data_IF_990287796347
#
_entry.id   IF_990287796347
#
_cell.length_a   1.000
_cell.length_b   1.000
_cell.length_c   1.000
_cell.angle_alpha   90.00
_cell.angle_beta   90.00
_cell.angle_gamma   90.00
#
_symmetry.space_group_name_H-M   'P 1'
#
loop_
_entity.id
_entity.type
_entity.pdbx_description
1 polymer ?
#
# COMPACT_ATOMS: atom_id res chain seq x y z
N UNK A 1 -34.40 24.86 7.33
CA UNK A 1 -33.81 23.45 6.84
C UNK A 1 -32.99 24.21 5.75
N UNK A 2 -32.05 24.30 5.63
CA UNK A 2 -31.13 24.86 4.24
C UNK A 2 -30.24 23.33 4.50
N UNK A 3 -30.28 22.14 3.90
CA UNK A 3 -28.80 21.45 3.26
C UNK A 3 -28.39 21.85 2.23
N UNK A 4 -26.69 22.41 3.22
CA UNK A 4 -25.74 22.68 2.57
C UNK A 4 -25.24 21.24 1.69
N UNK A 5 -25.70 21.27 0.23
CA UNK A 5 -25.10 20.25 -0.56
C UNK A 5 -23.73 20.59 -0.28
N UNK A 6 -22.83 19.25 0.55
CA UNK A 6 -21.37 19.63 -0.09
C UNK A 6 -20.95 19.30 -1.52
N UNK A 7 -20.23 20.31 -1.96
CA UNK A 7 -19.67 20.27 -3.44
C UNK A 7 -18.46 19.51 -3.15
N UNK A 8 -18.82 18.27 -3.49
CA UNK A 8 -17.24 17.46 -3.73
C UNK A 8 -17.25 17.66 -4.93
N UNK A 9 -16.35 18.69 -5.09
CA UNK A 9 -15.79 19.29 -6.73
C UNK A 9 -14.32 18.88 -7.66
N UNK A 10 -14.15 17.47 -6.37
CA UNK A 10 -12.98 16.94 -7.51
C UNK A 10 -13.40 15.25 -7.71
N UNK A 11 -13.19 14.94 -8.90
CA UNK A 11 -13.16 13.22 -9.30
C UNK A 11 -11.83 12.71 -9.64
N UNK A 12 -11.79 11.54 -9.50
CA UNK A 12 -10.50 10.63 -9.58
C UNK A 12 -10.57 10.19 -11.21
N UNK A 13 -9.29 10.42 -11.76
CA UNK A 13 -8.92 9.88 -13.33
C UNK A 13 -7.73 8.70 -12.87
N UNK A 14 -8.16 7.83 -14.09
CA UNK A 14 -6.68 6.81 -14.09
C UNK A 14 -5.85 7.16 -15.36
N UNK A 15 -4.69 7.40 -15.45
CA UNK A 15 -3.65 7.29 -15.99
C UNK A 15 -3.01 6.26 -16.26
N UNK A 16 -2.96 5.69 -17.70
CA UNK A 16 -1.97 4.50 -18.16
C UNK A 16 -0.52 4.79 -18.15
N UNK A 17 -0.03 3.68 -17.28
CA UNK A 17 1.72 4.06 -17.46
C UNK A 17 2.34 2.57 -17.97
N UNK A 18 3.72 2.87 -18.52
CA UNK A 18 4.41 1.61 -18.37
C UNK A 18 4.58 0.67 -17.06
N UNK A 19 4.44 -0.47 -16.99
CA UNK A 19 4.30 -1.01 -15.83
C UNK A 19 5.74 -1.10 -15.17
N UNK A 20 5.93 -0.69 -14.34
CA UNK A 20 7.09 -0.39 -13.54
C UNK A 20 7.42 1.06 -13.28
N UNK A 21 7.04 1.88 -13.87
CA UNK A 21 7.20 2.87 -13.62
C UNK A 21 6.59 3.81 -13.62
N UNK A 22 5.18 3.32 -12.51
CA UNK A 22 4.16 4.34 -11.90
C UNK A 22 4.93 4.80 -10.87
N UNK A 23 5.87 4.99 -10.38
CA UNK A 23 6.09 6.23 -9.21
C UNK A 23 6.94 6.67 -9.72
N UNK A 24 7.97 6.67 -10.47
CA UNK A 24 8.74 7.37 -11.59
C UNK A 24 7.79 8.43 -12.45
N UNK A 25 6.46 8.27 -13.28
CA UNK A 25 5.71 9.25 -13.37
C UNK A 25 5.00 9.77 -12.71
N UNK A 26 5.00 9.29 -11.45
CA UNK A 26 4.13 9.93 -10.31
C UNK A 26 5.22 11.25 -10.31
N UNK A 27 6.12 10.91 -9.69
CA UNK A 27 7.05 11.90 -9.21
C UNK A 27 7.20 13.15 -10.63
N UNK A 28 7.04 12.65 -11.48
CA UNK A 28 7.24 13.75 -12.47
C UNK A 28 6.33 14.28 -12.99
N UNK A 29 4.84 13.45 -12.29
CA UNK A 29 3.73 14.02 -12.42
C UNK A 29 3.67 15.26 -11.47
N UNK A 30 4.00 14.92 -10.16
CA UNK A 30 4.31 15.70 -8.50
C UNK A 30 4.92 17.64 -9.25
N UNK A 31 6.04 16.81 -9.82
CA UNK A 31 7.27 18.08 -10.03
C UNK A 31 6.61 18.99 -10.71
N UNK A 32 6.13 18.87 -12.20
CA UNK A 32 5.22 19.42 -12.82
C UNK A 32 4.08 20.12 -12.32
N UNK A 33 2.98 19.57 -11.14
CA UNK A 33 1.84 19.93 -10.74
C UNK A 33 2.43 21.25 -10.00
N UNK A 34 3.49 20.95 -9.39
CA UNK A 34 3.98 22.00 -8.60
C UNK A 34 4.63 23.25 -9.55
N UNK A 35 5.06 23.14 -10.58
CA UNK A 35 6.08 24.08 -11.38
C UNK A 35 5.04 24.80 -11.76
N UNK A 36 4.12 23.95 -12.38
CA UNK A 36 3.28 24.90 -13.12
C UNK A 36 1.35 25.46 -12.08
N UNK A 37 1.57 25.40 -10.68
CA UNK A 37 0.58 25.40 -10.01
C UNK A 37 -0.37 25.05 -10.46
N UNK A 38 -0.30 23.88 -11.45
CA UNK A 38 -2.02 22.83 -11.64
C UNK A 38 -2.84 22.86 -10.62
N UNK A 39 -4.14 22.68 -10.18
CA UNK A 39 -5.08 22.31 -9.42
C UNK A 39 -5.29 20.55 -9.34
N UNK A 40 -4.07 19.97 -9.10
CA UNK A 40 -4.21 18.72 -8.90
C UNK A 40 -3.91 18.66 -7.14
N UNK A 41 -5.09 17.66 -6.75
CA UNK A 41 -5.47 17.46 -5.38
C UNK A 41 -4.52 16.72 -4.35
N UNK A 42 -4.49 15.37 -5.37
CA UNK A 42 -3.94 14.22 -5.05
C UNK A 42 -3.22 13.44 -6.43
N UNK A 43 -2.25 12.50 -6.13
CA UNK A 43 -2.05 11.69 -6.73
C UNK A 43 -1.70 10.33 -6.18
N UNK A 44 -1.96 9.10 -6.66
CA UNK A 44 -1.99 7.92 -5.83
C UNK A 44 -1.77 6.47 -6.62
N UNK A 45 -0.56 5.97 -6.05
CA UNK A 45 0.12 5.12 -6.94
C UNK A 45 -0.22 3.42 -6.00
N UNK A 46 -1.09 2.82 -6.41
CA UNK A 46 -1.38 1.74 -5.96
C UNK A 46 0.04 0.84 -5.92
N UNK A 47 0.68 -0.11 -4.81
CA UNK A 47 1.68 -1.01 -5.42
C UNK A 47 1.18 -2.51 -6.03
N UNK A 48 0.28 -2.66 -5.64
CA UNK A 48 -0.46 -3.92 -5.66
C UNK A 48 -1.20 -3.96 -7.12
N UNK A 49 -1.39 -2.53 -8.30
CA UNK A 49 -1.57 -2.54 -8.92
C UNK A 49 -0.76 -2.12 -10.30
N UNK A 50 -0.87 -2.40 -11.49
CA UNK A 50 0.72 -2.54 -12.11
C UNK A 50 0.16 -1.29 -13.22
N UNK A 51 0.66 -1.06 -13.81
CA UNK A 51 0.46 0.33 -15.72
C UNK A 51 -0.47 1.54 -14.77
N UNK A 52 -0.63 1.70 -13.97
CA UNK A 52 -1.92 2.70 -13.61
C UNK A 52 -1.81 3.53 -12.55
N UNK A 53 -1.50 5.01 -12.39
CA UNK A 53 -1.60 6.14 -11.70
C UNK A 53 -2.91 6.74 -11.60
N UNK A 54 -3.21 7.00 -9.96
CA UNK A 54 -4.70 7.97 -10.31
C UNK A 54 -4.54 8.97 -9.69
N UNK A 55 -5.75 10.01 -10.38
CA UNK A 55 -4.90 11.65 -9.89
C UNK A 55 -6.03 11.79 -9.41
N UNK A 56 -6.58 13.08 -8.01
CA UNK A 56 -7.35 13.56 -7.94
C UNK A 56 -7.80 15.17 -8.73
N UNK A 57 -8.60 15.88 -9.57
CA UNK A 57 -8.47 17.16 -9.68
C UNK A 57 -10.15 17.60 -9.93
N UNK A 58 -10.45 18.72 -10.05
CA UNK A 58 -11.14 19.64 -10.56
C UNK A 58 -11.64 19.25 -11.78
N UNK A 59 -11.10 18.55 -12.91
CA UNK A 59 -11.62 18.49 -14.17
C UNK A 59 -10.45 17.15 -14.73
N UNK A 60 -11.16 16.35 -15.99
CA UNK A 60 -9.82 15.86 -16.55
C UNK A 60 -8.51 17.11 -17.67
N UNK A 61 -9.29 18.22 -18.09
CA UNK A 61 -8.20 18.25 -18.67
C UNK A 61 -7.25 18.90 -17.61
N UNK A 62 -7.55 18.96 -16.57
CA UNK A 62 -5.98 19.53 -15.24
C UNK A 62 -4.91 18.10 -15.74
N UNK A 63 -5.78 17.13 -15.64
CA UNK A 63 -5.09 15.91 -15.38
C UNK A 63 -4.28 15.91 -17.05
N UNK A 64 -5.05 15.91 -18.43
CA UNK A 64 -4.26 16.05 -19.53
C UNK A 64 -3.24 17.05 -19.59
N UNK A 65 -3.77 17.61 -18.99
CA UNK A 65 -2.14 19.09 -18.96
C UNK A 65 -1.45 18.50 -17.81
N UNK A 66 -1.20 18.06 -16.85
CA UNK A 66 -0.29 17.74 -15.85
C UNK A 66 0.47 16.22 -16.83
N UNK A 67 -0.42 15.28 -17.46
CA UNK A 67 0.37 14.13 -17.62
C UNK A 67 1.41 14.51 -19.58
N UNK A 68 1.12 15.41 -20.03
CA UNK A 68 1.42 16.08 -21.35
C UNK A 68 3.11 16.13 -21.61
N UNK A 69 3.53 14.50 -22.01
CA UNK A 69 4.77 15.48 -22.21
C UNK A 69 5.61 14.21 -21.36
N UNK A 70 5.12 13.68 -20.42
CA UNK A 70 5.37 12.69 -19.60
C UNK A 70 6.09 11.09 -20.18
N UNK A 71 7.72 11.22 -20.33
CA UNK A 71 7.81 9.99 -20.59
C UNK A 71 6.95 8.56 -20.07
N UNK A 72 6.79 7.68 -20.71
CA UNK A 72 6.21 6.30 -20.17
C UNK A 72 4.43 6.71 -19.68
N UNK A 73 3.67 7.64 -20.01
CA UNK A 73 2.31 7.94 -20.38
C UNK A 73 2.37 7.07 -21.16
N UNK A 74 1.22 6.54 -21.17
CA UNK A 74 0.54 5.94 -22.80
C UNK A 74 -0.97 7.23 -22.34
N UNK A 75 -2.07 6.99 -22.04
CA UNK A 75 -2.94 7.92 -21.90
C UNK A 75 -4.18 8.12 -20.51
N UNK A 76 -4.84 9.19 -20.49
CA UNK A 76 -5.61 9.28 -19.49
C UNK A 76 -7.12 8.06 -20.11
N UNK A 77 -7.98 7.56 -19.14
CA UNK A 77 -8.78 6.32 -19.38
C UNK A 77 -9.91 7.58 -19.17
N UNK A 78 -10.64 7.10 -20.13
CA UNK A 78 -11.94 7.78 -20.53
C UNK A 78 -13.11 7.37 -19.30
N UNK A 79 -13.24 8.30 -18.73
CA UNK A 79 -14.82 8.69 -17.54
C UNK A 79 -14.01 8.53 -16.24
N UNK A 80 -14.55 8.44 -15.26
CA UNK A 80 -14.08 8.67 -13.82
C UNK A 80 -13.97 7.42 -12.80
N UNK A 81 -13.17 7.25 -11.99
CA UNK A 81 -12.91 6.56 -11.36
C UNK A 81 -13.75 6.63 -9.99
N UNK A 82 -14.68 5.56 -9.03
CA UNK A 82 -15.03 6.07 -8.16
C UNK A 82 -13.84 5.72 -7.19
N UNK A 83 -14.44 6.32 -5.85
CA UNK A 83 -13.64 5.88 -4.80
C UNK A 83 -13.71 4.52 -4.10
N UNK A 84 -14.95 4.23 -3.99
CA UNK A 84 -14.61 2.06 -4.21
C UNK A 84 -13.70 1.11 -4.19
N UNK A 85 -13.52 1.75 -5.88
CA UNK A 85 -12.99 0.82 -6.53
C UNK A 85 -11.39 1.17 -6.30
N UNK A 86 -10.81 1.79 -5.60
CA UNK A 86 -9.18 2.31 -5.19
C UNK A 86 -9.18 2.28 -3.65
N UNK A 87 -10.32 1.86 -3.38
CA UNK A 87 -10.43 1.96 -1.66
C UNK A 87 -9.53 1.31 -0.97
N UNK A 88 -9.70 -0.40 -1.52
CA UNK A 88 -9.09 -1.77 -1.16
C UNK A 88 -7.47 -1.44 -1.48
N UNK A 89 -7.30 -0.82 -1.99
CA UNK A 89 -5.33 -0.47 -2.41
C UNK A 89 -4.97 0.82 -1.65
N UNK A 90 -5.81 1.43 -1.07
CA UNK A 90 -5.44 2.04 0.36
C UNK A 90 -5.31 1.58 1.27
N UNK A 91 -6.31 0.88 1.78
CA UNK A 91 -6.18 -0.22 2.86
C UNK A 91 -4.53 -0.96 3.30
N UNK A 92 -3.70 -0.39 3.51
CA UNK A 92 -2.32 -1.15 3.83
C UNK A 92 -2.78 -1.57 5.53
N UNK A 93 -3.55 -3.35 5.31
CA UNK A 93 -3.38 -3.32 6.77
C UNK A 93 -1.98 -4.12 7.93
N UNK A 94 -1.41 -3.83 8.39
CA UNK A 94 0.19 -3.97 8.84
C UNK A 94 0.07 -4.89 9.19
N UNK A 95 1.14 -5.82 8.70
CA UNK A 95 1.60 -7.06 8.61
C UNK A 95 1.20 -7.23 10.18
N UNK A 96 1.74 -6.60 10.80
CA UNK A 96 1.54 -7.02 12.18
C UNK A 96 0.38 -6.87 13.37
N UNK A 97 -0.87 -6.19 12.68
CA UNK A 97 -1.86 -5.98 13.02
C UNK A 97 -2.43 -7.63 12.45
N UNK A 98 -2.01 -8.56 11.65
CA UNK A 98 -2.54 -9.95 11.04
C UNK A 98 -2.03 -11.03 11.85
N UNK A 99 -1.17 -10.69 12.95
CA UNK A 99 -0.21 -11.95 13.96
C UNK A 99 -0.34 -11.61 15.25
N UNK A 100 -0.66 -12.80 15.30
CA UNK A 100 -0.63 -13.37 17.15
C UNK A 100 0.00 -13.90 17.53
N UNK A 101 0.41 -13.99 19.01
CA UNK A 101 1.39 -14.49 20.14
C UNK A 101 0.91 -16.08 19.46
N UNK A 102 1.95 -17.38 19.15
CA UNK A 102 1.72 -18.66 18.89
C UNK A 102 1.82 -19.03 17.28
N UNK A 103 1.54 -17.59 16.32
CA UNK A 103 1.66 -17.79 14.75
C UNK A 103 2.70 -18.41 14.54
N UNK A 104 2.70 -19.14 13.60
CA UNK A 104 3.42 -19.84 12.87
C UNK A 104 4.06 -19.28 11.82
N UNK A 105 5.29 -18.46 11.53
CA UNK A 105 5.49 -17.43 10.52
C UNK A 105 6.85 -17.72 9.90
N UNK A 106 6.86 -17.43 8.01
CA UNK A 106 8.41 -17.89 7.59
C UNK A 106 8.55 -16.39 7.33
N UNK A 107 10.16 -16.60 8.16
CA UNK A 107 11.35 -15.39 8.07
C UNK A 107 11.33 -15.04 6.46
N UNK A 108 10.92 -14.03 5.71
CA UNK A 108 11.24 -13.66 4.40
C UNK A 108 12.35 -12.43 3.98
N UNK A 109 13.16 -11.95 5.18
CA UNK A 109 14.05 -11.08 5.07
C UNK A 109 15.07 -11.19 5.98
N UNK A 110 16.05 -10.63 6.09
CA UNK A 110 17.49 -10.86 6.97
C UNK A 110 18.14 -12.09 7.02
N UNK A 111 18.94 -12.18 7.99
CA UNK A 111 19.89 -13.49 7.73
C UNK A 111 19.42 -14.82 7.99
N UNK A 112 17.97 -14.67 8.55
CA UNK A 112 17.12 -16.15 9.22
C UNK A 112 16.07 -16.00 7.93
N UNK A 113 16.11 -16.26 6.91
CA UNK A 113 15.22 -15.86 5.80
C UNK A 113 14.96 -17.54 5.20
N UNK A 114 13.78 -17.85 5.10
CA UNK A 114 13.87 -18.95 4.71
C UNK A 114 13.35 -19.96 6.07
N UNK A 115 13.50 -19.76 7.21
CA UNK A 115 13.53 -20.43 8.36
C UNK A 115 11.66 -19.93 8.73
N UNK A 116 11.62 -21.47 9.52
CA UNK A 116 10.24 -21.74 10.57
C UNK A 116 10.31 -20.66 11.89
N UNK A 117 9.62 -19.97 12.56
CA UNK A 117 9.51 -19.66 13.47
C UNK A 117 8.00 -19.43 14.09
N UNK A 118 8.21 -19.48 15.62
CA UNK A 118 7.06 -19.32 16.13
C UNK A 118 7.12 -18.08 16.84
N UNK A 119 5.77 -17.07 16.96
CA UNK A 119 5.96 -16.06 17.55
C UNK A 119 5.68 -16.36 18.93
N UNK A 120 6.44 -15.15 20.14
CA UNK A 120 6.18 -15.29 20.77
C UNK A 120 6.10 -14.57 22.03
N UNK A 121 6.40 -13.11 21.24
CA UNK A 121 5.53 -11.74 21.37
C UNK A 121 5.57 -10.65 20.01
N UNK A 122 4.37 -9.64 20.63
CA UNK A 122 4.19 -8.80 19.96
C UNK A 122 4.55 -7.64 20.26
N UNK A 123 4.92 -6.27 19.82
CA UNK A 123 5.31 -4.83 19.92
C UNK A 123 4.36 -4.11 18.72
N UNK A 124 3.55 -4.35 19.02
CA UNK A 124 2.63 -3.43 17.87
C UNK A 124 3.24 -1.98 17.76
N UNK A 125 3.71 -1.41 18.70
CA UNK A 125 4.26 0.45 18.97
C UNK A 125 5.50 0.55 18.23
N UNK A 126 6.15 -0.87 17.88
CA UNK A 126 7.28 -0.55 17.07
C UNK A 126 7.75 -1.32 15.89
N UNK A 127 6.19 -2.39 15.58
CA UNK A 127 6.44 -3.12 14.66
C UNK A 127 7.08 -4.35 14.57
N UNK A 128 7.24 -4.78 16.08
CA UNK A 128 8.44 -5.94 16.05
C UNK A 128 7.61 -7.03 16.59
N UNK A 129 8.47 -8.08 16.08
CA UNK A 129 8.00 -9.25 16.62
C UNK A 129 9.04 -9.80 16.90
N UNK A 130 9.20 -11.16 18.01
CA UNK A 130 9.79 -11.72 18.54
C UNK A 130 9.90 -13.42 18.54
N UNK A 131 10.56 -14.01 17.91
CA UNK A 131 10.36 -15.61 17.76
C UNK A 131 11.15 -16.08 17.89
N UNK A 132 11.23 -17.48 18.04
CA UNK A 132 11.65 -18.39 18.46
C UNK A 132 11.63 -19.48 17.07
N UNK A 133 12.73 -20.18 16.82
CA UNK A 133 13.23 -20.93 15.47
C UNK A 133 12.57 -22.21 15.41
N UNK A 134 11.87 -22.96 14.79
CA UNK A 134 11.33 -24.09 15.12
C UNK A 134 12.49 -24.93 14.93
N UNK A 135 13.29 -24.80 13.67
CA UNK A 135 14.40 -25.72 13.07
C UNK A 135 15.45 -26.13 14.09
N UNK A 136 15.50 -25.07 14.78
CA UNK A 136 17.22 -24.99 15.41
C UNK A 136 16.68 -26.14 17.19
N UNK A 137 17.67 -26.41 17.35
CA UNK A 137 17.76 -27.45 18.46
C UNK A 137 18.03 -26.80 19.75
N UNK A 138 18.74 -25.33 19.88
CA UNK A 138 18.28 -24.29 20.49
C UNK A 138 17.55 -22.78 20.39
N UNK A 139 16.92 -22.34 21.13
CA UNK A 139 15.92 -21.33 20.44
C UNK A 139 16.66 -20.21 21.34
N UNK A 140 17.08 -19.07 20.91
CA UNK A 140 17.40 -18.10 21.72
C UNK A 140 16.41 -17.10 20.61
N UNK A 141 15.43 -16.48 21.44
CA UNK A 141 14.71 -15.52 21.18
C UNK A 141 15.15 -14.45 20.08
N UNK A 142 14.60 -14.09 18.61
CA UNK A 142 15.22 -13.12 17.85
C UNK A 142 14.21 -12.00 17.46
N UNK A 143 14.65 -10.92 17.21
CA UNK A 143 13.52 -9.76 17.89
C UNK A 143 13.69 -9.06 16.41
N UNK A 144 12.67 -8.95 15.33
CA UNK A 144 12.40 -8.78 14.22
C UNK A 144 11.31 -7.95 13.45
N UNK A 145 11.75 -7.01 12.20
CA UNK A 145 10.46 -5.86 11.77
C UNK A 145 8.96 -6.81 11.32
N UNK A 146 8.10 -6.53 12.04
CA UNK A 146 6.87 -7.43 11.22
C UNK A 146 6.68 -7.42 9.48
N UNK A 147 7.63 -6.97 9.23
CA UNK A 147 7.34 -7.09 7.54
C UNK A 147 8.45 -7.93 6.86
N UNK A 148 9.25 -8.59 8.14
CA UNK A 148 10.15 -9.76 7.68
C UNK A 148 9.31 -10.95 8.13
N UNK A 149 8.37 -11.12 8.22
CA UNK A 149 7.82 -12.29 8.38
C UNK A 149 6.22 -12.48 7.38
N UNK A 150 6.32 -13.55 7.10
CA UNK A 150 4.78 -13.92 6.49
C UNK A 150 4.56 -15.19 7.48
N UNK A 151 3.15 -15.25 7.50
CA UNK A 151 2.22 -15.59 8.41
C UNK A 151 2.16 -17.31 7.32
N UNK A 152 2.20 -18.10 8.16
CA UNK A 152 1.74 -19.47 7.84
C UNK A 152 0.87 -20.07 7.98
N UNK A 153 0.78 -20.43 9.52
CA UNK A 153 -0.31 -21.04 10.40
C UNK A 153 -0.40 -20.34 11.35
N UNK A 154 -2.07 -20.18 11.71
CA UNK A 154 -2.58 -19.27 12.27
C UNK A 154 -2.44 -20.80 13.72
N UNK A 155 -2.06 -19.62 14.87
CA UNK A 155 -2.59 -20.33 16.09
C UNK A 155 -4.01 -20.60 16.31
N UNK A 156 -4.63 -22.12 16.84
CA UNK A 156 -5.70 -22.41 16.99
C UNK A 156 -6.57 -21.73 18.28
N UNK A 157 -7.08 -20.72 18.09
CA UNK A 157 -7.82 -20.83 19.22
C UNK A 157 -8.87 -21.41 19.35
N UNK A 158 -8.36 -22.46 21.02
CA UNK A 158 -9.55 -23.03 21.22
C UNK A 158 -11.10 -21.75 21.54
N UNK A 159 -11.68 -21.84 21.25
CA UNK A 159 -12.58 -21.37 21.64
C UNK A 159 -13.01 -21.88 22.73
N UNK A 160 -12.72 -21.05 23.96
CA UNK A 160 -13.15 -21.77 24.88
C UNK A 160 -14.97 -20.86 24.86
N UNK A 161 -16.10 -22.30 25.02
CA UNK A 161 -16.82 -22.06 25.26
C UNK A 161 -17.66 -21.50 26.74
#
# INVERSE_FOLDING_TARGET
MNEKKEKISSAIFAVRTTAGQERNVADFIATKVETNKLPIKAIFVPEMMKGYVFIEADGPHFVDEAIAGIKHVRSRVPGIVSFSEIERYIIVKPVIEELDVDDTVEIVGGPFKGMKAKITRIDKTKEEVTLELLEATFTLPITVHADYVRLTEKAKKEETT
#
